data_IF_866072329544
#
_entry.id   IF_866072329544
#
_cell.length_a   1.000
_cell.length_b   1.000
_cell.length_c   1.000
_cell.angle_alpha   90.00
_cell.angle_beta   90.00
_cell.angle_gamma   90.00
#
_symmetry.space_group_name_H-M   'P 1'
#
loop_
_entity.id
_entity.type
_entity.pdbx_description
1 polymer ?
#
# COMPACT_ATOMS: atom_id res chain seq x y z
N UNK A 1 -46.22 -40.04 -18.59
CA UNK A 1 -44.94 -39.57 -18.12
C UNK A 1 -44.04 -38.61 -18.68
N UNK A 2 -44.40 -37.23 -19.34
CA UNK A 2 -43.85 -36.43 -20.11
C UNK A 2 -42.63 -35.80 -19.01
N UNK A 3 -41.18 -36.39 -19.07
CA UNK A 3 -40.92 -35.43 -18.63
C UNK A 3 -40.18 -33.59 -19.44
N UNK A 4 -41.28 -32.83 -18.99
CA UNK A 4 -40.29 -31.69 -19.86
C UNK A 4 -38.79 -31.77 -18.78
N UNK A 5 -37.69 -31.75 -20.02
CA UNK A 5 -36.70 -31.32 -19.93
C UNK A 5 -36.83 -29.99 -20.17
N UNK A 6 -36.86 -28.60 -19.36
CA UNK A 6 -36.49 -27.33 -19.12
C UNK A 6 -35.29 -27.52 -20.11
N UNK A 7 -34.84 -27.02 -20.90
CA UNK A 7 -33.45 -26.34 -21.42
C UNK A 7 -33.18 -25.29 -20.33
N UNK A 8 -32.08 -25.43 -19.42
CA UNK A 8 -31.82 -24.10 -19.00
C UNK A 8 -30.88 -23.58 -20.38
N UNK A 9 -32.01 -22.32 -20.51
CA UNK A 9 -30.64 -21.80 -21.47
C UNK A 9 -29.72 -20.94 -20.80
N UNK A 10 -28.13 -21.48 -20.70
CA UNK A 10 -27.36 -20.87 -20.14
C UNK A 10 -27.40 -19.29 -19.86
N UNK A 11 -28.19 -19.00 -18.99
CA UNK A 11 -28.15 -17.46 -18.83
C UNK A 11 -26.33 -17.02 -18.66
N UNK A 12 -26.67 -16.20 -19.50
CA UNK A 12 -25.11 -15.34 -19.66
C UNK A 12 -25.19 -14.28 -18.96
N UNK A 13 -24.40 -13.82 -17.89
CA UNK A 13 -24.59 -12.12 -17.50
C UNK A 13 -23.77 -11.43 -18.53
N UNK A 14 -24.68 -10.19 -19.21
CA UNK A 14 -24.19 -9.32 -19.71
C UNK A 14 -23.31 -7.88 -19.49
N UNK A 15 -23.03 -7.56 -19.78
CA UNK A 15 -21.60 -6.32 -18.93
C UNK A 15 -23.53 -5.11 -18.40
N UNK A 16 -24.74 -5.11 -19.05
CA UNK A 16 -25.43 -4.44 -19.31
C UNK A 16 -26.27 -5.03 -17.80
N UNK A 17 -26.23 -6.38 -17.48
CA UNK A 17 -27.00 -6.79 -16.28
C UNK A 17 -25.91 -6.89 -14.72
N UNK A 18 -24.90 -6.56 -15.40
CA UNK A 18 -23.82 -6.44 -14.48
C UNK A 18 -24.16 -5.18 -13.50
N UNK A 19 -24.49 -3.70 -14.79
CA UNK A 19 -24.90 -2.68 -14.45
C UNK A 19 -26.01 -2.01 -13.41
N UNK A 20 -27.08 -3.16 -13.65
CA UNK A 20 -28.05 -3.82 -12.88
C UNK A 20 -28.17 -3.83 -11.92
N UNK A 21 -27.21 -5.34 -11.61
CA UNK A 21 -26.42 -5.49 -9.93
C UNK A 21 -26.12 -4.31 -9.23
N UNK A 22 -25.40 -3.81 -10.19
CA UNK A 22 -24.14 -2.28 -9.33
C UNK A 22 -25.33 -1.74 -8.80
N UNK A 23 -26.19 -0.95 -9.90
CA UNK A 23 -27.45 -0.58 -9.05
C UNK A 23 -28.63 -0.85 -8.11
N UNK A 24 -28.57 -1.99 -8.32
CA UNK A 24 -29.30 -2.54 -7.15
C UNK A 24 -28.44 -2.61 -5.36
N UNK A 25 -27.17 -2.74 -6.33
CA UNK A 25 -26.33 -3.38 -4.90
C UNK A 25 -26.28 -1.83 -4.30
N UNK A 26 -26.06 -0.50 -4.71
CA UNK A 26 -26.00 1.10 -4.26
C UNK A 26 -27.46 1.01 -3.53
N UNK A 27 -28.55 0.82 -4.00
CA UNK A 27 -29.76 1.04 -3.67
C UNK A 27 -30.21 0.40 -2.14
N UNK A 28 -29.46 -1.09 -2.27
CA UNK A 28 -29.72 -1.83 -0.99
C UNK A 28 -29.08 -1.25 0.14
N UNK A 29 -27.98 -0.89 -0.16
CA UNK A 29 -26.60 -0.02 0.77
C UNK A 29 -27.46 0.96 1.36
N UNK A 30 -28.11 1.80 0.74
CA UNK A 30 -28.68 3.28 1.16
C UNK A 30 -29.73 2.57 2.03
N UNK A 31 -30.57 1.73 1.38
CA UNK A 31 -31.75 1.43 2.26
C UNK A 31 -31.32 0.73 4.04
N UNK A 32 -29.95 -0.49 3.64
CA UNK A 32 -29.73 -1.02 4.87
C UNK A 32 -28.86 0.01 5.64
N UNK A 33 -28.34 0.47 5.58
CA UNK A 33 -27.74 1.77 6.18
C UNK A 33 -28.23 2.53 7.05
N UNK A 34 -29.81 3.01 6.95
CA UNK A 34 -30.72 2.84 7.72
C UNK A 34 -31.48 2.36 8.57
N UNK A 35 -31.43 1.02 8.28
CA UNK A 35 -32.75 -0.21 9.06
C UNK A 35 -31.18 -1.06 9.94
N UNK A 36 -29.96 -1.13 9.42
CA UNK A 36 -28.81 -1.51 9.85
C UNK A 36 -27.42 -0.91 10.55
N UNK A 37 -27.44 0.33 11.16
CA UNK A 37 -26.80 1.74 11.11
C UNK A 37 -25.42 1.13 11.29
N UNK A 38 -25.52 0.25 12.69
CA UNK A 38 -24.44 -0.23 13.30
C UNK A 38 -23.41 -1.05 12.76
N UNK A 39 -23.96 -1.62 11.55
CA UNK A 39 -22.92 -2.17 10.27
C UNK A 39 -22.46 -1.54 9.75
N UNK A 40 -22.58 0.07 9.21
CA UNK A 40 -22.31 0.97 8.75
C UNK A 40 -21.38 1.84 9.62
N UNK A 41 -20.65 1.46 10.62
CA UNK A 41 -19.72 2.30 11.68
C UNK A 41 -18.35 2.07 11.39
N UNK A 42 -17.55 1.64 10.64
CA UNK A 42 -16.52 0.99 10.46
C UNK A 42 -16.39 0.80 9.22
N UNK A 43 -14.99 1.45 8.64
CA UNK A 43 -14.39 1.00 7.02
C UNK A 43 -13.60 0.26 6.94
N UNK A 44 -12.96 0.28 6.02
CA UNK A 44 -12.12 -1.40 5.62
C UNK A 44 -12.67 -2.32 5.77
N UNK A 45 -12.20 -3.49 6.36
CA UNK A 45 -12.78 -4.78 5.60
C UNK A 45 -14.28 -4.91 6.63
N UNK A 46 -14.59 -4.55 7.54
CA UNK A 46 -16.09 -4.01 8.10
C UNK A 46 -17.38 -4.09 7.22
N UNK A 47 -16.63 -3.28 6.03
CA UNK A 47 -17.50 -2.70 5.06
C UNK A 47 -17.54 -4.00 4.17
N UNK A 48 -16.66 -4.50 3.51
CA UNK A 48 -17.13 -5.53 2.88
C UNK A 48 -18.05 -6.83 2.88
N UNK A 49 -18.47 -7.03 4.01
CA UNK A 49 -19.51 -8.11 4.39
C UNK A 49 -20.79 -7.24 3.82
N UNK A 50 -21.00 -5.98 4.09
CA UNK A 50 -22.16 -5.23 3.54
C UNK A 50 -22.45 -5.13 2.08
N UNK A 51 -21.72 -5.06 1.04
CA UNK A 51 -21.49 -5.33 0.00
C UNK A 51 -21.84 -5.99 -0.58
N UNK A 52 -21.15 -8.10 0.34
CA UNK A 52 -21.42 -8.84 -0.37
C UNK A 52 -22.70 -9.22 0.06
N UNK A 53 -23.49 -9.06 1.21
CA UNK A 53 -25.10 -9.19 1.33
C UNK A 53 -25.72 -8.22 0.07
N UNK A 54 -25.49 -7.08 -0.16
CA UNK A 54 -26.01 -6.32 -1.22
C UNK A 54 -25.93 -6.72 -2.81
N UNK A 55 -24.75 -7.55 -2.82
CA UNK A 55 -24.84 -8.81 -4.07
C UNK A 55 -25.68 -9.68 -4.40
N UNK A 56 -25.13 -10.18 -3.29
CA UNK A 56 -26.55 -11.51 -2.93
C UNK A 56 -27.76 -11.54 -2.96
N UNK A 57 -27.95 -9.84 -2.85
CA UNK A 57 -29.94 -9.50 -2.95
C UNK A 57 -30.10 -8.94 -4.41
N UNK A 58 -29.02 -8.11 -5.05
CA UNK A 58 -29.26 -7.82 -6.25
C UNK A 58 -29.26 -8.87 -6.92
N UNK A 59 -28.62 -10.17 -6.79
CA UNK A 59 -28.76 -11.07 -7.77
C UNK A 59 -30.07 -11.94 -7.68
N UNK A 60 -30.33 -11.80 -6.55
CA UNK A 60 -31.64 -12.99 -6.27
C UNK A 60 -32.80 -11.96 -6.76
N UNK A 61 -32.53 -10.84 -6.71
CA UNK A 61 -33.69 -9.71 -7.38
C UNK A 61 -34.09 -9.71 -8.75
N UNK A 62 -32.73 -10.40 -9.50
CA UNK A 62 -32.45 -10.12 -10.85
C UNK A 62 -32.85 -11.52 -11.48
N UNK A 63 -32.96 -12.81 -10.77
CA UNK A 63 -32.99 -13.59 -10.86
C UNK A 63 -31.64 -14.13 -11.70
N UNK A 64 -30.61 -14.18 -11.22
CA UNK A 64 -29.61 -14.52 -11.97
C UNK A 64 -28.59 -15.34 -10.76
N UNK A 65 -28.25 -16.54 -11.23
CA UNK A 65 -27.99 -17.97 -10.61
C UNK A 65 -26.55 -17.95 -10.53
N UNK A 66 -25.54 -16.39 -10.74
CA UNK A 66 -24.42 -16.76 -10.47
C UNK A 66 -23.72 -16.95 -9.34
N UNK A 67 -22.35 -17.40 -9.41
CA UNK A 67 -21.71 -17.91 -8.39
C UNK A 67 -21.08 -16.01 -7.57
N UNK A 68 -20.77 -16.46 -6.24
CA UNK A 68 -20.20 -15.10 -5.83
C UNK A 68 -18.96 -15.70 -5.03
N UNK A 69 -17.97 -15.26 -5.29
CA UNK A 69 -16.66 -15.73 -5.02
C UNK A 69 -16.14 -14.52 -4.03
N UNK A 70 -16.13 -14.83 -2.72
CA UNK A 70 -15.38 -13.46 -1.91
C UNK A 70 -15.14 -14.66 -0.51
N UNK A 71 -14.01 -14.22 -0.44
CA UNK A 71 -12.84 -14.33 1.09
C UNK A 71 -12.99 -13.17 2.33
N UNK A 72 -13.82 -12.74 2.85
CA UNK A 72 -13.54 -12.15 4.27
C UNK A 72 -12.02 -12.15 4.74
N UNK A 73 -11.40 -10.77 4.49
CA UNK A 73 -9.90 -10.29 5.11
C UNK A 73 -8.81 -10.62 3.48
N UNK A 74 -9.51 -11.56 2.84
CA UNK A 74 -8.64 -12.07 1.76
C UNK A 74 -7.95 -11.02 0.75
N UNK A 75 -6.34 -10.81 0.46
CA UNK A 75 -6.01 -10.09 -0.21
C UNK A 75 -5.70 -10.39 -1.60
N UNK A 76 -6.93 -10.66 -2.53
CA UNK A 76 -7.59 -10.82 -3.87
C UNK A 76 -8.17 -9.27 -4.56
N UNK A 77 -7.29 -8.98 -5.74
CA UNK A 77 -7.93 -8.23 -6.23
C UNK A 77 -8.51 -8.56 -7.61
N UNK A 78 -10.08 -8.29 -8.09
CA UNK A 78 -11.01 -7.28 -6.43
C UNK A 78 -11.45 -8.13 -5.39
N UNK A 79 -12.10 -7.61 -4.74
CA UNK A 79 -12.42 -8.11 -3.67
C UNK A 79 -13.40 -8.95 -3.12
N UNK A 80 -15.11 -8.69 -4.30
CA UNK A 80 -15.40 -9.73 -4.84
C UNK A 80 -15.92 -10.44 -6.06
N UNK A 81 -15.66 -11.11 -6.90
CA UNK A 81 -15.39 -11.39 -7.98
C UNK A 81 -17.03 -12.25 -8.55
N UNK A 82 -17.91 -11.98 -9.20
CA UNK A 82 -19.17 -12.71 -9.54
C UNK A 82 -19.10 -13.84 -10.65
N UNK A 83 -19.12 -14.87 -10.62
CA UNK A 83 -18.98 -15.85 -11.80
C UNK A 83 -20.02 -16.14 -12.41
N UNK A 84 -19.94 -15.84 -13.69
CA UNK A 84 -21.61 -16.09 -14.59
C UNK A 84 -21.58 -17.28 -15.01
N UNK A 85 -22.70 -17.53 -15.07
CA UNK A 85 -22.91 -19.45 -15.69
C UNK A 85 -21.92 -19.68 -16.48
N UNK A 86 -21.38 -18.95 -17.51
CA UNK A 86 -21.17 -18.39 -18.66
C UNK A 86 -19.29 -18.56 -18.79
N UNK A 87 -19.34 -18.92 -17.61
CA UNK A 87 -18.20 -18.47 -16.87
C UNK A 87 -17.55 -17.42 -16.95
N UNK A 88 -17.80 -16.19 -17.90
CA UNK A 88 -17.42 -14.73 -17.45
C UNK A 88 -17.27 -14.05 -15.81
N UNK A 89 -16.47 -13.38 -15.96
CA UNK A 89 -16.06 -13.11 -14.11
C UNK A 89 -16.25 -11.12 -14.45
N UNK A 90 -17.07 -10.93 -13.48
CA UNK A 90 -16.96 -9.25 -13.33
C UNK A 90 -16.86 -8.90 -11.48
N UNK A 91 -16.31 -7.83 -11.61
CA UNK A 91 -15.47 -7.72 -9.95
C UNK A 91 -15.89 -6.41 -9.35
N UNK A 92 -16.00 -6.68 -7.94
CA UNK A 92 -16.44 -5.03 -7.63
C UNK A 92 -15.18 -5.37 -6.78
N UNK A 93 -14.33 -4.19 -6.83
CA UNK A 93 -13.87 -3.81 -5.21
C UNK A 93 -14.42 -2.56 -4.31
N UNK A 94 -13.85 -3.22 -3.37
CA UNK A 94 -14.66 -2.32 -2.42
C UNK A 94 -13.76 -1.36 -1.49
N UNK A 95 -14.04 -0.32 -1.16
CA UNK A 95 -13.51 0.69 -0.67
C UNK A 95 -14.18 1.44 0.56
N UNK A 96 -13.86 2.03 1.60
CA UNK A 96 -14.57 2.80 2.20
C UNK A 96 -13.74 3.91 3.43
N UNK A 97 -14.53 4.56 3.58
CA UNK A 97 -13.82 5.62 4.67
C UNK A 97 -14.90 6.48 5.62
N UNK A 98 -14.42 6.50 6.82
CA UNK A 98 -15.59 7.18 8.24
C UNK A 98 -14.82 8.62 8.14
N UNK A 99 -14.18 9.09 7.02
CA UNK A 99 -13.84 10.50 6.85
C UNK A 99 -15.15 11.44 6.57
N UNK A 100 -15.38 12.53 7.40
CA UNK A 100 -16.76 13.54 6.93
C UNK A 100 -16.40 14.83 5.78
N UNK A 101 -14.86 14.12 5.12
CA UNK A 101 -14.50 15.41 4.00
C UNK A 101 -15.52 14.82 2.85
N UNK A 102 -15.92 15.78 1.61
CA UNK A 102 -16.47 15.57 0.56
C UNK A 102 -15.72 15.05 -0.67
N UNK A 103 -14.50 15.03 -0.63
CA UNK A 103 -14.01 14.07 -1.31
C UNK A 103 -14.36 12.43 -1.23
N UNK A 104 -14.31 11.79 -2.45
CA UNK A 104 -14.38 10.50 -2.79
C UNK A 104 -13.30 9.64 -3.34
N UNK A 105 -12.24 10.13 -2.69
CA UNK A 105 -10.93 10.24 -2.91
C UNK A 105 -9.84 9.20 -2.42
N UNK A 106 -9.34 7.97 -2.69
CA UNK A 106 -8.72 7.17 -1.63
C UNK A 106 -7.34 6.58 -2.47
N UNK A 107 -6.54 5.97 -1.79
CA UNK A 107 -5.56 4.90 -2.50
C UNK A 107 -5.97 3.46 -3.03
N UNK A 108 -5.70 3.27 -4.19
CA UNK A 108 -6.00 1.47 -4.88
C UNK A 108 -5.07 0.90 -4.58
N UNK A 109 -5.27 -0.20 -5.23
CA UNK A 109 -4.16 -1.28 -5.15
C UNK A 109 -3.02 -0.87 -5.45
N UNK A 110 -1.67 -2.12 -5.44
CA UNK A 110 -0.45 -1.65 -5.81
C UNK A 110 -0.52 -2.12 -7.27
N UNK A 111 0.07 -1.91 -8.10
CA UNK A 111 0.43 -1.66 -9.55
C UNK A 111 0.95 -2.84 -9.68
N UNK A 112 2.13 -3.41 -8.69
CA UNK A 112 2.69 -4.87 -8.51
C UNK A 112 2.47 -5.69 -8.08
N UNK A 113 0.80 -5.55 -7.71
CA UNK A 113 -0.24 -6.68 -6.75
C UNK A 113 0.11 -8.17 -7.42
N UNK A 114 0.33 -9.20 -7.05
CA UNK A 114 0.83 -10.20 -7.12
C UNK A 114 -0.83 -11.01 -7.24
N UNK A 115 -2.00 -10.37 -6.31
CA UNK A 115 -3.07 -11.54 -6.06
C UNK A 115 -4.48 -11.00 -6.85
N UNK A 116 -3.98 -10.45 -8.13
CA UNK A 116 -5.26 -10.22 -9.07
C UNK A 116 -5.86 -11.49 -9.57
N UNK A 117 -7.20 -11.39 -9.49
CA UNK A 117 -8.45 -12.34 -10.27
C UNK A 117 -8.14 -12.48 -12.07
N UNK A 118 -7.34 -13.42 -12.77
CA UNK A 118 -7.49 -13.20 -13.94
C UNK A 118 -8.91 -12.89 -14.64
N UNK A 119 -8.89 -12.38 -15.80
CA UNK A 119 -10.07 -12.85 -16.83
C UNK A 119 -11.24 -11.91 -16.54
N UNK A 120 -11.24 -10.76 -15.32
CA UNK A 120 -12.39 -10.02 -15.08
C UNK A 120 -12.34 -9.31 -16.41
N UNK A 121 -13.95 -8.84 -16.54
CA UNK A 121 -14.51 -8.48 -17.91
C UNK A 121 -15.05 -6.99 -17.93
N UNK A 122 -15.20 -6.77 -16.53
CA UNK A 122 -15.84 -5.56 -16.36
C UNK A 122 -15.41 -5.34 -14.49
N UNK A 123 -14.53 -4.40 -13.98
CA UNK A 123 -14.33 -4.21 -12.56
C UNK A 123 -15.15 -2.68 -12.43
N UNK A 124 -15.98 -3.04 -10.59
CA UNK A 124 -16.78 -1.37 -10.71
C UNK A 124 -15.60 -1.44 -8.92
N UNK A 125 -16.01 -0.27 -9.03
CA UNK A 125 -15.64 0.38 -7.22
C UNK A 125 -17.04 0.70 -6.54
N UNK A 126 -17.05 -0.10 -5.56
CA UNK A 126 -18.26 0.47 -4.88
C UNK A 126 -18.00 1.02 -3.65
N UNK A 127 -17.49 1.89 -3.68
CA UNK A 127 -16.98 3.35 -2.38
C UNK A 127 -18.47 3.50 -1.30
N UNK A 128 -18.00 3.33 0.21
CA UNK A 128 -18.81 3.63 1.18
C UNK A 128 -18.34 4.88 1.96
N UNK A 129 -18.63 6.14 2.14
CA UNK A 129 -18.49 6.90 3.25
C UNK A 129 -19.38 6.59 4.66
N UNK A 130 -18.83 5.61 5.54
CA UNK A 130 -19.49 4.62 6.20
C UNK A 130 -19.97 5.69 7.73
N UNK A 131 -20.78 5.89 7.82
CA UNK A 131 -21.40 6.58 9.13
C UNK A 131 -22.69 6.35 9.68
N UNK A 132 -23.10 4.95 9.97
CA UNK A 132 -24.44 4.70 10.48
C UNK A 132 -25.16 4.85 9.01
N UNK A 133 -26.45 5.25 9.89
CA UNK A 133 -27.56 5.82 8.83
C UNK A 133 -27.24 7.13 7.74
N UNK A 134 -26.41 7.88 8.45
CA UNK A 134 -25.60 8.86 7.43
C UNK A 134 -24.62 8.41 6.25
N UNK A 135 -24.84 7.13 6.42
CA UNK A 135 -23.62 6.86 5.13
C UNK A 135 -24.16 6.90 3.61
N UNK A 136 -23.34 7.21 3.17
CA UNK A 136 -23.25 7.65 1.40
C UNK A 136 -22.35 6.35 0.36
N UNK A 137 -22.96 5.71 -0.74
CA UNK A 137 -22.38 5.29 -1.53
C UNK A 137 -22.59 5.35 -2.72
N UNK A 138 -21.59 5.44 -3.54
CA UNK A 138 -21.12 5.29 -5.06
C UNK A 138 -20.43 4.38 -5.58
N UNK A 139 -20.98 3.72 -6.94
CA UNK A 139 -19.74 3.08 -7.43
C UNK A 139 -19.74 3.52 -9.17
N UNK A 140 -18.42 3.02 -9.64
CA UNK A 140 -17.92 3.68 -10.53
C UNK A 140 -17.18 2.32 -11.12
N UNK A 141 -17.10 2.89 -13.00
CA UNK A 141 -15.92 1.59 -13.44
C UNK A 141 -14.32 2.15 -12.82
N UNK A 142 -13.68 0.92 -12.60
CA UNK A 142 -12.25 1.32 -12.10
C UNK A 142 -11.06 1.87 -12.59
N UNK A 143 -11.32 1.34 -13.87
CA UNK A 143 -10.67 2.47 -15.24
C UNK A 143 -11.16 3.98 -14.82
N UNK A 144 -11.99 4.50 -14.76
CA UNK A 144 -12.84 5.34 -15.01
C UNK A 144 -12.31 6.34 -13.70
N UNK A 145 -11.91 5.62 -12.85
CA UNK A 145 -12.37 6.63 -11.72
C UNK A 145 -10.44 6.63 -11.00
N UNK A 146 -9.42 5.92 -11.60
CA UNK A 146 -8.18 6.23 -11.72
C UNK A 146 -7.54 7.59 -11.91
N UNK A 147 -7.29 8.33 -10.55
CA UNK A 147 -6.80 10.14 -11.35
C UNK A 147 -5.81 9.81 -11.80
N UNK A 148 -4.87 8.94 -10.88
CA UNK A 148 -3.16 9.29 -11.10
C UNK A 148 -2.81 7.84 -10.76
N UNK A 149 -1.31 8.19 -10.58
CA UNK A 149 -0.48 6.77 -10.17
C UNK A 149 0.27 7.82 -9.12
N UNK A 150 0.09 7.28 -7.71
CA UNK A 150 0.78 8.22 -6.59
C UNK A 150 1.76 6.48 -6.01
N UNK A 151 2.80 7.05 -5.51
CA UNK A 151 4.03 5.94 -4.79
C UNK A 151 3.98 6.62 -3.31
N UNK A 152 3.33 5.80 -2.60
CA UNK A 152 3.55 5.59 -0.77
C UNK A 152 4.79 4.66 -0.30
N UNK A 153 4.32 3.46 -0.50
CA UNK A 153 5.64 2.55 -0.57
C UNK A 153 5.79 1.57 -1.15
N UNK A 154 5.00 1.55 -2.16
CA UNK A 154 4.82 1.32 -3.81
C UNK A 154 3.88 2.05 -4.65
N UNK A 155 4.22 1.77 -6.03
CA UNK A 155 3.21 2.62 -6.89
C UNK A 155 1.83 1.81 -6.50
N UNK A 156 0.85 3.14 -6.65
CA UNK A 156 -0.74 2.74 -6.45
C UNK A 156 -1.48 3.66 -6.94
N UNK A 157 -2.50 3.35 -7.65
CA UNK A 157 -3.72 3.57 -8.21
C UNK A 157 -4.10 4.81 -7.05
N UNK A 158 -4.52 6.10 -7.36
CA UNK A 158 -5.23 7.15 -6.96
C UNK A 158 -6.41 7.26 -6.63
N UNK A 159 -7.26 6.52 -6.53
CA UNK A 159 -9.05 6.60 -6.83
C UNK A 159 -9.82 7.61 -6.22
N UNK A 160 -10.72 8.24 -7.37
CA UNK A 160 -11.21 9.57 -7.56
C UNK A 160 -12.57 9.00 -7.98
N UNK A 161 -13.52 9.07 -7.48
CA UNK A 161 -14.84 8.91 -8.34
C UNK A 161 -15.53 10.57 -8.68
N UNK A 162 -14.51 11.37 -8.06
CA UNK A 162 -15.08 12.67 -8.55
C UNK A 162 -15.02 13.59 -10.18
N UNK A 163 -13.47 13.02 -10.52
CA UNK A 163 -13.28 12.72 -12.09
C UNK A 163 -14.42 12.65 -13.05
N UNK A 164 -14.35 13.46 -13.91
CA UNK A 164 -14.97 13.34 -15.06
C UNK A 164 -14.73 12.64 -16.17
N UNK A 165 -15.60 12.17 -16.76
CA UNK A 165 -15.54 10.86 -17.97
C UNK A 165 -14.10 11.28 -19.02
N UNK A 166 -13.29 10.29 -19.11
CA UNK A 166 -12.60 10.91 -20.12
C UNK A 166 -11.32 11.27 -19.84
N UNK A 167 -10.96 11.76 -18.36
CA UNK A 167 -10.10 12.55 -17.50
C UNK A 167 -9.69 11.86 -16.73
N UNK A 168 -9.68 10.00 -16.65
CA UNK A 168 -8.89 8.73 -16.44
C UNK A 168 -7.80 8.99 -16.63
N UNK A 169 -6.76 8.55 -15.38
CA UNK A 169 -5.26 8.35 -15.78
C UNK A 169 -4.81 7.66 -16.67
N UNK A 170 -5.92 6.36 -16.73
CA UNK A 170 -5.70 5.44 -18.24
C UNK A 170 -6.49 6.37 -19.13
N UNK A 171 -7.02 6.64 -19.91
CA UNK A 171 -7.67 7.99 -20.41
C UNK A 171 -6.69 8.25 -21.41
N UNK A 172 -5.95 9.40 -20.27
CA UNK A 172 -4.99 9.95 -20.90
C UNK A 172 -3.35 9.88 -21.11
N UNK A 173 -3.38 8.69 -20.69
CA UNK A 173 -2.27 7.70 -20.98
C UNK A 173 -2.50 6.79 -22.24
N UNK A 174 -3.60 6.42 -22.70
CA UNK A 174 -3.91 5.83 -23.91
C UNK A 174 -3.61 4.58 -23.53
N UNK A 175 -3.92 4.07 -21.96
CA UNK A 175 -3.64 2.57 -22.04
C UNK A 175 -5.06 1.84 -21.20
N UNK A 176 -5.22 0.93 -21.02
CA UNK A 176 -5.97 -0.09 -20.21
C UNK A 176 -5.80 -0.46 -18.78
N UNK A 177 -6.35 -0.85 -18.25
CA UNK A 177 -5.97 -1.52 -16.78
C UNK A 177 -5.54 -2.97 -17.24
N UNK A 178 -5.96 -3.59 -18.35
CA UNK A 178 -5.40 -4.85 -18.61
C UNK A 178 -4.15 -4.55 -19.56
N UNK A 179 -3.48 -3.41 -20.00
CA UNK A 179 -2.36 -3.90 -20.55
C UNK A 179 -1.07 -3.23 -19.37
N UNK A 180 -1.15 -2.63 -18.35
CA UNK A 180 -0.60 -2.52 -17.13
C UNK A 180 -0.76 -4.13 -16.28
N UNK A 181 -1.89 -4.47 -15.78
CA UNK A 181 -1.76 -5.69 -15.14
C UNK A 181 -1.25 -6.56 -15.97
N UNK A 182 -1.56 -7.28 -17.50
CA UNK A 182 -0.70 -8.20 -18.17
C UNK A 182 0.53 -7.96 -18.67
N UNK A 183 1.33 -6.52 -17.99
CA UNK A 183 2.43 -6.51 -18.75
C UNK A 183 3.52 -7.09 -18.25
N UNK A 184 4.91 -7.26 -18.24
CA UNK A 184 6.12 -8.30 -17.68
C UNK A 184 6.60 -6.51 -17.22
N UNK A 185 6.44 -5.76 -17.14
CA UNK A 185 6.73 -4.24 -17.16
C UNK A 185 6.30 -3.40 -17.19
N UNK A 186 4.75 -3.28 -15.81
CA UNK A 186 3.81 -2.23 -15.91
C UNK A 186 4.73 -0.84 -15.39
N UNK A 187 5.47 -0.85 -14.21
CA UNK A 187 5.96 0.40 -13.99
C UNK A 187 6.73 1.17 -15.25
N UNK A 188 7.34 0.02 -15.98
CA UNK A 188 7.68 1.13 -17.26
C UNK A 188 6.95 1.74 -18.11
N UNK A 189 5.89 1.29 -18.43
CA UNK A 189 4.76 1.78 -18.84
C UNK A 189 4.13 3.08 -18.57
N UNK A 190 4.29 3.11 -16.74
CA UNK A 190 3.69 4.15 -16.51
C UNK A 190 4.60 5.37 -16.20
N UNK A 191 6.10 4.85 -15.98
CA UNK A 191 7.48 5.80 -16.23
C UNK A 191 7.66 6.57 -18.09
N UNK A 192 7.34 5.63 -18.89
CA UNK A 192 7.22 6.49 -20.23
C UNK A 192 6.47 7.51 -20.45
N UNK A 193 4.76 7.05 -20.05
CA UNK A 193 3.82 8.09 -20.06
C UNK A 193 4.35 9.62 -18.80
N UNK A 194 4.94 9.23 -17.95
CA UNK A 194 4.81 10.31 -17.14
C UNK A 194 6.03 11.49 -17.77
N UNK A 195 7.02 10.59 -17.64
CA UNK A 195 8.10 11.19 -19.29
C UNK A 195 7.96 11.61 -20.07
N UNK A 196 7.08 11.25 -20.78
CA UNK A 196 6.36 11.79 -22.28
C UNK A 196 5.81 13.14 -21.63
N UNK A 197 5.22 13.20 -20.75
CA UNK A 197 4.09 14.61 -20.50
C UNK A 197 5.30 15.56 -19.70
N UNK A 198 6.45 15.43 -19.46
CA UNK A 198 7.07 16.24 -18.90
C UNK A 198 7.05 16.24 -17.20
N UNK A 199 6.43 15.26 -17.21
CA UNK A 199 6.09 15.28 -15.54
C UNK A 199 7.65 14.07 -14.49
N UNK A 200 8.16 14.93 -13.92
CA UNK A 200 9.00 14.83 -13.16
C UNK A 200 8.65 14.01 -11.50
N UNK A 201 8.79 12.50 -11.37
CA UNK A 201 8.35 12.17 -10.27
C UNK A 201 10.09 11.78 -9.64
N UNK A 202 9.87 11.74 -7.90
CA UNK A 202 11.44 11.12 -7.35
C UNK A 202 11.51 9.72 -7.80
N UNK A 203 10.47 9.01 -8.30
CA UNK A 203 10.75 7.96 -9.09
C UNK A 203 10.92 7.55 -10.23
N UNK A 204 10.98 8.92 -11.10
CA UNK A 204 11.24 8.71 -12.68
C UNK A 204 12.94 9.52 -12.56
N UNK A 205 13.41 8.71 -12.92
CA UNK A 205 15.18 8.80 -12.87
C UNK A 205 14.80 10.04 -14.21
N UNK A 206 15.33 11.13 -13.85
CA UNK A 206 15.78 12.36 -14.85
C UNK A 206 16.67 11.83 -15.88
N UNK A 207 17.19 10.94 -15.83
CA UNK A 207 18.19 10.22 -16.51
C UNK A 207 17.99 8.38 -16.46
N UNK A 208 17.88 7.69 -17.20
CA UNK A 208 18.09 6.73 -17.42
C UNK A 208 19.08 5.96 -17.05
N UNK A 209 19.37 5.53 -15.93
CA UNK A 209 20.54 4.99 -15.34
C UNK A 209 20.41 3.73 -16.98
N UNK A 210 21.92 3.02 -16.72
CA UNK A 210 21.96 1.98 -18.10
C UNK A 210 21.20 0.99 -17.29
N UNK A 211 20.67 0.55 -15.80
CA UNK A 211 19.94 -0.22 -14.87
C UNK A 211 19.50 -0.30 -13.78
N UNK A 212 18.19 0.28 -13.37
CA UNK A 212 17.36 0.32 -12.51
C UNK A 212 17.76 -1.16 -11.91
N UNK A 213 17.95 -0.82 -10.63
CA UNK A 213 18.03 -2.44 -9.64
C UNK A 213 17.04 -2.47 -8.97
N UNK A 214 16.40 -3.55 -8.85
CA UNK A 214 15.72 -3.96 -6.84
C UNK A 214 16.56 -4.35 -6.21
N UNK A 215 15.93 -3.44 -5.41
CA UNK A 215 17.11 -3.67 -3.54
C UNK A 215 16.37 -4.88 -3.51
N UNK A 216 15.74 -5.41 -3.82
CA UNK A 216 15.80 -7.58 -3.30
C UNK A 216 16.56 -8.45 -4.45
N UNK A 217 17.04 -7.75 -5.19
CA UNK A 217 18.39 -8.81 -5.93
C UNK A 217 19.91 -8.00 -5.29
N UNK A 218 19.79 -6.89 -4.79
CA UNK A 218 21.11 -6.52 -4.54
C UNK A 218 21.88 -7.40 -3.80
N UNK A 219 23.60 -7.70 -3.72
CA UNK A 219 24.30 -8.48 -2.58
C UNK A 219 24.07 -8.22 -1.87
N UNK A 220 23.77 -9.06 -0.41
CA UNK A 220 23.59 -9.22 0.86
C UNK A 220 24.48 -7.69 1.71
N UNK A 221 25.61 -7.66 1.20
CA UNK A 221 26.85 -6.71 1.74
C UNK A 221 26.31 -5.15 1.10
N UNK A 222 25.93 -5.11 -0.16
CA UNK A 222 25.50 -3.53 -0.17
C UNK A 222 24.28 -3.45 0.02
N UNK A 223 23.16 -4.45 0.62
CA UNK A 223 21.73 -4.24 1.51
C UNK A 223 21.95 -3.77 2.54
N UNK A 224 22.99 -4.55 3.34
CA UNK A 224 23.74 -3.95 4.34
C UNK A 224 24.10 -2.70 4.50
N UNK A 225 24.79 -2.39 3.71
CA UNK A 225 25.23 -1.15 3.52
C UNK A 225 24.20 0.35 3.37
N UNK A 226 23.65 -0.09 2.52
CA UNK A 226 22.20 0.84 2.01
C UNK A 226 21.26 0.97 3.29
N UNK A 227 20.79 0.24 3.75
CA UNK A 227 20.25 -0.04 5.24
C UNK A 227 20.96 0.61 6.84
N UNK A 228 22.52 0.40 6.65
CA UNK A 228 23.23 1.50 6.91
C UNK A 228 23.11 2.74 7.04
N UNK A 229 23.13 3.16 5.82
CA UNK A 229 22.93 4.58 5.66
C UNK A 229 21.39 5.42 5.74
N UNK A 230 20.45 4.67 5.59
CA UNK A 230 19.17 4.40 5.91
C UNK A 230 18.86 5.29 7.64
N UNK A 231 19.14 4.01 8.24
CA UNK A 231 19.51 4.29 10.09
C UNK A 231 19.88 5.75 10.11
N UNK A 232 21.46 5.86 9.40
CA UNK A 232 22.32 7.09 10.28
C UNK A 232 22.04 7.93 9.18
N UNK A 233 21.19 8.08 7.92
CA UNK A 233 20.96 9.78 7.36
C UNK A 233 19.57 9.97 7.39
N UNK A 234 18.43 9.15 7.72
CA UNK A 234 17.17 9.58 7.60
C UNK A 234 16.22 8.90 9.15
N UNK A 235 16.89 9.36 9.88
CA UNK A 235 16.15 9.44 11.49
C UNK A 235 15.01 9.35 11.19
N UNK A 236 14.11 10.35 10.56
CA UNK A 236 12.65 10.30 10.71
C UNK A 236 11.91 8.36 10.53
N UNK A 237 12.45 7.66 9.58
CA UNK A 237 12.12 5.92 9.70
C UNK A 237 11.57 5.87 10.95
N UNK A 238 12.50 6.29 12.09
CA UNK A 238 11.96 5.70 13.55
C UNK A 238 10.57 6.78 14.10
N UNK A 239 10.50 7.38 13.33
CA UNK A 239 8.90 8.06 13.34
C UNK A 239 7.36 7.11 13.24
N UNK A 240 6.07 8.03 13.98
CA UNK A 240 5.20 7.39 13.12
C UNK A 240 4.36 8.51 12.25
N UNK A 241 5.32 9.07 11.31
CA UNK A 241 5.03 10.11 10.40
C UNK A 241 4.69 8.72 8.71
N UNK A 242 3.29 8.84 8.36
CA UNK A 242 3.10 8.42 7.30
C UNK A 242 3.93 8.04 6.11
N UNK A 243 4.79 9.80 5.80
CA UNK A 243 5.91 9.87 4.63
C UNK A 243 7.45 9.70 5.30
N UNK A 244 7.76 8.82 6.63
CA UNK A 244 8.69 9.06 6.76
C UNK A 244 9.87 7.79 5.97
N UNK A 245 9.58 7.39 5.08
CA UNK A 245 10.48 6.74 4.38
C UNK A 245 10.30 7.45 2.99
N UNK A 246 10.19 8.44 2.91
CA UNK A 246 10.01 9.28 1.41
C UNK A 246 11.48 9.42 1.23
N UNK A 247 12.29 10.34 2.18
CA UNK A 247 12.81 11.07 1.68
C UNK A 247 14.34 9.97 1.64
N UNK A 248 14.77 8.43 1.97
CA UNK A 248 15.69 7.63 1.64
C UNK A 248 14.70 6.91 0.53
N UNK A 249 13.47 6.93 0.26
CA UNK A 249 13.09 6.11 -0.99
C UNK A 249 13.51 7.00 -2.60
N UNK A 250 13.71 8.18 -2.06
CA UNK A 250 13.73 9.47 -3.20
C UNK A 250 15.37 9.03 -3.21
N UNK A 251 16.38 9.07 -2.37
CA UNK A 251 17.78 9.01 -2.33
C UNK A 251 18.08 7.41 -3.10
N UNK A 252 17.32 6.48 -3.00
CA UNK A 252 17.72 5.23 -3.50
C UNK A 252 17.35 5.11 -4.87
N UNK A 253 16.49 6.13 -5.38
CA UNK A 253 16.22 6.15 -6.79
C UNK A 253 17.13 7.22 -7.21
N UNK A 254 17.37 8.28 -6.86
CA UNK A 254 18.08 9.31 -7.51
C UNK A 254 19.65 8.83 -7.86
N UNK A 255 20.17 8.44 -6.59
CA UNK A 255 21.36 8.69 -5.93
C UNK A 255 22.49 7.64 -6.40
N UNK A 256 21.24 6.38 -6.35
CA UNK A 256 21.74 5.10 -6.30
C UNK A 256 20.99 4.22 -7.45
N UNK A 257 19.97 4.68 -8.33
CA UNK A 257 19.13 3.99 -9.01
C UNK A 257 18.35 2.81 -8.70
N UNK A 258 18.18 2.64 -7.45
CA UNK A 258 18.01 1.10 -6.70
C UNK A 258 16.18 1.76 -6.19
N UNK A 259 15.47 1.01 -6.76
CA UNK A 259 13.80 0.86 -6.36
C UNK A 259 13.33 -0.15 -5.35
N UNK A 260 13.03 -0.29 -4.34
CA UNK A 260 12.14 -0.78 -3.18
C UNK A 260 10.74 -0.83 -3.24
N UNK A 261 10.05 -1.81 -4.04
CA UNK A 261 8.66 -1.46 -4.00
C UNK A 261 8.29 -2.38 -2.49
N UNK A 262 9.02 -2.99 -1.32
CA UNK A 262 9.37 -3.35 -0.19
C UNK A 262 9.44 -2.44 0.78
N UNK A 263 9.83 -1.65 0.53
CA UNK A 263 10.81 -0.35 1.44
C UNK A 263 10.34 -0.34 3.24
N UNK A 264 8.70 -0.42 3.65
CA UNK A 264 8.33 -0.34 4.59
C UNK A 264 8.13 -1.63 5.25
N UNK A 265 8.11 -2.68 4.62
CA UNK A 265 8.05 -4.11 4.98
C UNK A 265 9.46 -4.81 4.84
N UNK A 266 10.56 -3.58 5.08
CA UNK A 266 11.90 -4.52 5.16
C UNK A 266 12.31 -3.60 6.41
N UNK A 267 11.67 -2.18 7.50
CA UNK A 267 11.94 -1.74 8.44
C UNK A 267 10.91 -2.11 9.47
N UNK A 268 9.70 -2.67 9.10
CA UNK A 268 8.36 -2.36 9.92
C UNK A 268 8.01 -3.96 9.73
N UNK A 269 7.94 -4.51 9.04
CA UNK A 269 7.20 -6.21 9.22
C UNK A 269 7.71 -6.86 10.33
N UNK A 270 6.06 -7.61 10.86
CA UNK A 270 6.81 -8.58 11.50
C UNK A 270 6.24 -7.75 13.31
N UNK A 271 5.61 -6.99 12.99
CA UNK A 271 5.04 -5.87 14.42
C UNK A 271 6.18 -5.59 15.13
N UNK A 272 6.19 -6.76 16.61
CA UNK A 272 7.24 -6.39 17.64
C UNK A 272 7.92 -7.70 18.21
N UNK A 273 8.86 -7.57 18.69
CA UNK A 273 9.86 -8.76 18.99
C UNK A 273 10.94 -8.48 20.10
N UNK A 274 11.32 -9.58 20.34
CA UNK A 274 12.11 -9.43 21.49
C UNK A 274 13.79 -8.78 20.49
N UNK A 275 14.79 -7.77 21.40
CA UNK A 275 16.13 -7.70 20.91
C UNK A 275 16.43 -8.25 21.55
N UNK A 276 17.59 -9.39 21.52
CA UNK A 276 18.41 -9.26 22.61
C UNK A 276 19.93 -9.59 22.54
N UNK A 277 20.86 -8.58 23.30
CA UNK A 277 21.92 -8.23 23.51
C UNK A 277 22.23 -9.26 24.49
N UNK A 278 23.76 -8.81 24.03
CA UNK A 278 25.13 -9.63 25.02
C UNK A 278 24.78 -9.58 26.62
N UNK A 279 24.03 -8.16 26.78
CA UNK A 279 24.22 -7.85 28.50
C UNK A 279 22.83 -7.47 28.59
N UNK A 280 21.91 -7.43 27.99
CA UNK A 280 20.41 -7.55 28.10
C UNK A 280 19.02 -7.46 27.22
N UNK A 281 17.90 -7.71 27.21
CA UNK A 281 16.83 -8.20 26.59
C UNK A 281 16.14 -6.85 26.43
N UNK A 282 15.97 -6.46 25.49
CA UNK A 282 14.82 -5.31 25.31
C UNK A 282 13.37 -6.12 24.73
N UNK A 283 12.86 -6.21 25.45
CA UNK A 283 11.24 -7.14 25.01
C UNK A 283 10.09 -6.65 24.43
N UNK A 284 9.63 -6.87 23.54
CA UNK A 284 8.43 -6.39 22.72
C UNK A 284 8.63 -4.82 21.59
N UNK A 285 9.88 -4.80 21.33
CA UNK A 285 10.38 -3.35 20.61
C UNK A 285 9.85 -3.87 19.66
N UNK A 286 9.17 -2.27 18.78
CA UNK A 286 8.88 -2.67 17.24
C UNK A 286 9.39 -2.90 16.14
N UNK A 287 9.41 -4.11 15.20
CA UNK A 287 10.58 -4.36 14.63
C UNK A 287 12.00 -3.79 13.28
N UNK A 288 11.32 -2.28 13.54
CA UNK A 288 13.07 -1.42 13.08
C UNK A 288 13.93 -1.73 14.12
N UNK A 289 13.97 -1.95 15.61
CA UNK A 289 14.55 -2.34 16.24
C UNK A 289 15.60 -3.87 15.98
N UNK A 290 14.80 -4.34 16.06
CA UNK A 290 15.37 -6.10 15.52
C UNK A 290 16.49 -5.80 14.17
N UNK A 291 15.65 -5.09 13.30
CA UNK A 291 16.61 -4.86 11.92
C UNK A 291 17.72 -3.96 12.29
N UNK A 292 17.37 -2.47 13.06
CA UNK A 292 18.80 -1.74 13.34
C UNK A 292 19.74 -2.89 13.80
N UNK A 293 19.35 -3.51 14.76
CA UNK A 293 20.30 -4.53 15.55
C UNK A 293 21.32 -5.47 14.39
N UNK A 294 20.16 -6.30 13.60
CA UNK A 294 21.18 -7.12 12.47
C UNK A 294 22.04 -6.31 11.58
N UNK A 295 21.57 -5.09 11.44
CA UNK A 295 22.67 -4.06 10.17
C UNK A 295 23.40 -3.29 11.30
N UNK A 296 23.52 -3.66 12.57
CA UNK A 296 24.38 -2.81 13.62
C UNK A 296 25.76 -2.36 13.36
N UNK A 297 26.31 -3.47 12.35
CA UNK A 297 27.64 -3.36 11.57
C UNK A 297 28.04 -2.01 10.78
N UNK A 298 26.98 -2.12 9.95
CA UNK A 298 26.82 -1.15 8.93
C UNK A 298 26.49 0.15 9.38
N UNK A 299 25.68 0.44 10.49
CA UNK A 299 25.58 1.63 11.37
C UNK A 299 26.76 2.12 11.62
N UNK A 300 27.50 1.37 12.50
CA UNK A 300 28.58 1.85 13.03
C UNK A 300 29.67 2.28 11.75
N UNK A 301 29.81 1.46 10.70
CA UNK A 301 30.70 1.20 9.76
C UNK A 301 29.99 3.07 9.06
N UNK A 302 28.84 3.26 8.95
CA UNK A 302 28.35 4.59 8.61
C UNK A 302 28.62 5.99 9.48
N UNK A 303 28.44 5.49 10.50
CA UNK A 303 28.78 6.45 11.59
C UNK A 303 30.07 6.98 11.36
N UNK A 304 31.40 6.14 11.40
CA UNK A 304 32.86 6.36 11.85
C UNK A 304 33.45 7.14 10.43
N UNK A 305 32.29 7.18 9.21
CA UNK A 305 33.26 7.24 8.01
C UNK A 305 32.41 8.00 7.24
N UNK A 306 31.30 8.61 7.72
CA UNK A 306 30.35 9.40 7.15
C UNK A 306 31.03 11.76 7.29
N UNK A 307 30.88 11.96 6.42
CA UNK A 307 31.17 12.57 5.94
C UNK A 307 30.60 14.01 6.95
N UNK A 308 31.37 14.77 7.36
CA UNK A 308 30.65 15.81 8.40
C UNK A 308 29.24 16.29 8.16
N UNK A 309 29.60 17.08 6.96
CA UNK A 309 28.73 17.99 6.73
C UNK A 309 27.44 17.25 6.03
N UNK A 310 27.38 16.27 5.65
CA UNK A 310 26.16 15.19 5.36
C UNK A 310 25.94 14.51 6.87
N UNK A 311 25.96 14.48 7.69
CA UNK A 311 26.18 14.34 9.10
C UNK A 311 24.84 15.71 9.75
N UNK A 312 25.58 16.98 9.62
CA UNK A 312 25.57 17.99 10.14
C UNK A 312 23.57 18.12 8.89
N UNK A 313 23.87 18.55 7.98
CA UNK A 313 22.74 18.12 7.35
C UNK A 313 21.48 16.99 7.58
N UNK A 314 22.01 15.85 8.37
CA UNK A 314 20.98 15.02 8.38
C UNK A 314 20.45 15.06 10.02
N UNK A 315 21.35 15.41 11.09
CA UNK A 315 20.61 15.50 12.26
C UNK A 315 21.23 16.90 13.05
N UNK A 316 21.07 17.92 11.46
CA UNK A 316 21.20 19.16 12.14
C UNK A 316 22.09 19.95 13.33
N UNK A 317 22.79 19.21 13.04
CA UNK A 317 23.92 19.76 14.46
C UNK A 317 25.41 19.02 13.71
N UNK A 318 26.33 20.25 14.42
CA UNK A 318 28.00 19.53 14.26
C UNK A 318 28.25 18.32 14.41
N UNK A 319 28.97 17.44 13.68
CA UNK A 319 28.77 15.88 14.10
C UNK A 319 30.15 16.28 15.38
N UNK A 320 30.65 15.18 16.35
CA UNK A 320 31.61 15.00 16.98
C UNK A 320 32.87 14.46 16.32
N UNK A 321 33.76 14.41 17.04
CA UNK A 321 35.24 13.90 16.03
C UNK A 321 35.74 12.43 16.61
N UNK A 322 35.45 12.36 17.92
CA UNK A 322 34.73 10.88 18.38
C UNK A 322 33.72 9.98 17.61
N UNK A 323 34.22 8.84 17.54
CA UNK A 323 33.03 7.68 17.24
C UNK A 323 31.69 7.50 18.29
N UNK A 324 32.60 7.39 19.79
CA UNK A 324 31.63 7.28 20.61
C UNK A 324 30.62 8.37 21.02
N UNK A 325 31.18 9.34 20.83
CA UNK A 325 30.50 11.04 20.56
C UNK A 325 29.67 10.71 19.27
N UNK A 326 29.61 10.77 18.20
CA UNK A 326 29.38 10.55 17.12
C UNK A 326 27.43 9.45 17.52
N UNK A 327 27.75 8.01 17.78
CA UNK A 327 27.40 7.14 18.51
C UNK A 327 26.16 8.26 19.30
N UNK A 328 26.49 8.60 20.64
CA UNK A 328 25.74 9.66 21.13
C UNK A 328 24.75 10.41 21.18
N UNK A 329 25.36 11.44 19.87
CA UNK A 329 24.57 12.23 19.15
C UNK A 329 23.98 11.72 17.91
N UNK A 330 24.02 10.83 17.49
CA UNK A 330 22.65 9.78 16.66
C UNK A 330 21.72 9.25 17.87
N UNK A 331 21.94 8.71 18.78
CA UNK A 331 20.96 8.46 19.44
C UNK A 331 20.09 9.43 19.90
N UNK A 332 20.64 10.16 20.42
CA UNK A 332 19.61 11.32 20.69
C UNK A 332 19.09 12.01 19.95
N UNK A 333 19.68 11.81 18.22
CA UNK A 333 18.53 12.51 17.47
C UNK A 333 17.63 11.70 17.02
N UNK A 334 18.00 9.94 17.16
CA UNK A 334 17.09 9.16 16.53
C UNK A 334 15.73 8.93 17.90
N UNK A 335 16.33 9.15 19.07
CA UNK A 335 15.44 9.07 20.71
C UNK A 335 14.57 10.26 20.41
N UNK A 336 14.84 11.27 20.03
CA UNK A 336 13.32 12.39 19.77
C UNK A 336 12.79 12.02 18.98
N UNK A 337 12.78 11.24 17.65
CA UNK A 337 11.70 11.01 16.96
C UNK A 337 10.61 9.69 17.35
N UNK A 338 11.56 8.86 17.81
CA UNK A 338 10.65 7.00 18.64
C UNK A 338 9.48 8.36 19.19
N UNK A 339 8.50 7.31 18.85
CA UNK A 339 7.36 7.36 19.85
C UNK A 339 7.34 6.75 21.28
N UNK A 340 6.49 7.26 22.35
CA UNK A 340 6.74 6.87 23.50
C UNK A 340 5.87 5.52 23.32
N UNK A 341 4.36 5.17 22.49
CA UNK A 341 3.60 4.68 22.89
C UNK A 341 4.00 2.80 23.35
N UNK A 342 4.03 2.74 24.47
CA UNK A 342 4.85 1.22 24.34
C UNK A 342 6.11 1.62 24.69
N UNK A 343 6.92 2.14 25.13
CA UNK A 343 8.36 2.56 25.76
C UNK A 343 8.43 3.86 26.25
N UNK A 344 7.23 4.06 26.94
CA UNK A 344 7.83 4.95 27.85
C UNK A 344 8.93 4.32 28.86
N UNK A 345 8.97 3.25 29.44
CA UNK A 345 9.71 2.72 30.43
C UNK A 345 11.36 2.57 29.76
N UNK A 346 11.41 2.94 28.78
CA UNK A 346 12.60 3.22 28.30
C UNK A 346 13.39 4.15 28.05
N UNK A 347 14.79 4.33 28.44
CA UNK A 347 16.04 4.93 28.11
C UNK A 347 16.06 4.83 26.67
N UNK A 348 15.59 5.63 25.62
CA UNK A 348 15.74 5.38 24.27
C UNK A 348 17.16 5.72 23.99
N UNK A 349 17.62 6.79 23.94
CA UNK A 349 18.97 6.87 23.89
C UNK A 349 19.94 5.56 24.68
N UNK A 350 20.11 5.03 25.45
CA UNK A 350 20.55 4.44 26.33
C UNK A 350 20.21 2.85 25.23
N UNK A 351 18.85 2.76 25.24
CA UNK A 351 18.70 1.22 24.13
C UNK A 351 19.46 1.56 22.83
N UNK A 352 19.11 2.17 22.25
CA UNK A 352 19.48 2.89 20.86
C UNK A 352 21.42 2.66 20.55
N UNK A 353 22.25 3.04 21.94
CA UNK A 353 23.42 2.62 22.12
C UNK A 353 23.62 1.33 22.40
N UNK A 354 23.03 0.77 22.96
CA UNK A 354 23.32 -0.88 23.48
C UNK A 354 23.17 -1.41 21.80
N UNK A 355 22.37 -1.21 21.50
CA UNK A 355 21.80 -2.00 20.14
C UNK A 355 23.14 -1.82 19.06
N UNK A 356 23.56 -0.93 19.10
CA UNK A 356 24.22 -0.57 17.55
C UNK A 356 25.89 -1.12 17.97
N UNK A 357 25.86 -1.16 19.45
CA UNK A 357 27.30 -0.93 20.08
C UNK A 357 27.38 -2.94 20.50
N UNK A 358 26.46 -3.60 20.59
CA UNK A 358 26.56 -4.99 20.62
C UNK A 358 27.44 -5.19 20.04
N UNK A 359 28.14 -6.47 20.70
CA UNK A 359 29.31 -7.24 19.64
C UNK A 359 28.57 -8.42 18.31
N UNK A 360 29.84 -8.32 17.83
CA UNK A 360 29.57 -8.60 16.08
C UNK A 360 30.12 -10.00 16.01
N UNK A 361 29.07 -10.98 16.67
CA UNK A 361 29.81 -12.56 16.41
C UNK A 361 30.38 -12.54 15.11
#
# INVERSE_FOLDING_TARGET
VYKRQIQREEFKMTLSEFDNVIELVISFLEQDCIINPESYRKSGEDFEPCVKRAVDFALEELGLPDEVDYTPGGHGFPDIVIVGADGNKYGIEVKSSSSAGRSWRINGNSILGSTRVPGIRKNMIVFGKVRGADSLFRAKEYEKCISNVVVTHSPRYLIDLDIDDGNSFFDRANLSYNDISESDQPIKMITDYFLSIGQTAWWLAESTPAAIQMFGNLPVVQKGQLMGHAFVYFPEIFSNSGVKFYRYMSWLASENSIVDPALRDRFTAGGRADVSLEHVIYEKLPRIFTNLHNYRKYVIDEIRNADSDKLNDAWNQIPATDLNDRIRQWAIVVAALIPDEGMEHLHKEQMLIDIVTDPIE
#
